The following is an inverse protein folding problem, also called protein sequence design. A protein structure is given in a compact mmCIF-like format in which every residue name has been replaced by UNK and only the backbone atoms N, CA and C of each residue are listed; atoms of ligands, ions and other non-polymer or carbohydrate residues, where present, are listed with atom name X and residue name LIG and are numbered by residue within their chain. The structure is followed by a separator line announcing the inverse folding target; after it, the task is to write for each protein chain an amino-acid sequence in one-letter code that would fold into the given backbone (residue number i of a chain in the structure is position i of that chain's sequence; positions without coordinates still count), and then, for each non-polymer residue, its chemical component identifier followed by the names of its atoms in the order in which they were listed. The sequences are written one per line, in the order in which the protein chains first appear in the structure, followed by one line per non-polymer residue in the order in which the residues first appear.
data_IF_617863674019
#
_entry.id   IF_617863674019
#
_cell.length_a   1.000
_cell.length_b   1.000
_cell.length_c   1.000
_cell.angle_alpha   90.00
_cell.angle_beta   90.00
_cell.angle_gamma   90.00
#
_symmetry.space_group_name_H-M   'P 1'
#
loop_
_entity.id
_entity.type
_entity.pdbx_description
1 polymer ?
#
# COMPACT_ATOMS: atom_id res chain seq x y z
N UNK A 1 -18.89 -9.80 -16.62
CA UNK A 1 -18.36 -8.80 -15.67
C UNK A 1 -17.15 -7.97 -15.97
N UNK A 2 -15.55 -8.21 -16.30
CA UNK A 2 -14.91 -7.24 -17.79
C UNK A 2 -15.56 -6.63 -18.31
N UNK A 3 -16.12 -7.21 -19.76
CA UNK A 3 -16.82 -6.92 -20.60
C UNK A 3 -17.54 -5.97 -20.23
N UNK A 4 -18.74 -5.76 -19.41
CA UNK A 4 -19.37 -4.69 -19.01
C UNK A 4 -18.60 -3.32 -18.41
N UNK A 5 -17.55 -3.42 -18.03
CA UNK A 5 -16.43 -2.41 -16.72
C UNK A 5 -15.33 -1.81 -18.53
N UNK A 6 -15.40 -2.64 -19.37
CA UNK A 6 -14.29 -1.93 -20.51
C UNK A 6 -15.05 -1.35 -21.60
N UNK A 7 -16.44 -1.84 -22.03
CA UNK A 7 -17.07 -1.44 -23.47
C UNK A 7 -17.43 -0.21 -22.89
N UNK A 8 -16.61 0.76 -22.78
CA UNK A 8 -17.14 2.39 -22.84
C UNK A 8 -17.28 3.09 -24.30
N UNK A 9 -17.24 2.85 -25.10
CA UNK A 9 -17.71 3.35 -26.68
C UNK A 9 -18.89 3.59 -26.83
N UNK A 10 -19.42 4.29 -27.76
CA UNK A 10 -20.45 4.98 -28.06
C UNK A 10 -21.30 3.65 -28.81
N UNK A 11 -21.01 2.94 -28.97
CA UNK A 11 -21.18 1.17 -29.96
C UNK A 11 -21.21 0.07 -29.18
N UNK A 12 -21.49 -0.38 -27.89
CA UNK A 12 -21.77 -1.60 -27.48
C UNK A 12 -20.50 -2.34 -28.69
N UNK A 13 -19.62 -2.97 -28.01
CA UNK A 13 -18.49 -3.58 -29.13
C UNK A 13 -18.53 -5.10 -28.38
N UNK A 14 -19.42 -5.55 -27.29
CA UNK A 14 -19.16 -6.45 -26.31
C UNK A 14 -17.87 -7.50 -26.21
N UNK A 15 -16.87 -6.17 -26.68
CA UNK A 15 -15.27 -6.46 -26.32
C UNK A 15 -14.96 -6.28 -25.54
N UNK A 16 -13.47 -7.00 -25.02
CA UNK A 16 -12.96 -6.04 -23.80
C UNK A 16 -12.06 -5.20 -24.65
N UNK A 17 -12.34 -3.73 -24.28
CA UNK A 17 -11.32 -2.81 -24.42
C UNK A 17 -10.27 -2.77 -23.19
N UNK A 18 -8.97 -3.10 -24.16
CA UNK A 18 -7.40 -3.34 -23.56
C UNK A 18 -6.76 -2.24 -23.24
N UNK A 19 -7.49 -1.20 -23.81
CA UNK A 19 -6.58 -0.12 -23.97
C UNK A 19 -7.33 0.51 -22.58
N UNK A 20 -8.38 0.51 -21.98
CA UNK A 20 -9.58 0.89 -21.11
C UNK A 20 -8.68 0.22 -20.00
N UNK A 21 -7.94 -1.18 -19.75
CA UNK A 21 -7.84 -2.38 -18.43
C UNK A 21 -6.47 -2.06 -18.61
N UNK A 22 -5.30 -1.38 -19.94
CA UNK A 22 -4.00 -1.17 -19.70
C UNK A 22 -4.24 0.50 -18.54
N UNK A 23 -4.60 0.99 -18.92
CA UNK A 23 -4.67 3.11 -18.72
C UNK A 23 -4.91 2.85 -17.11
N UNK A 24 -5.95 2.06 -16.68
CA UNK A 24 -6.28 1.73 -15.35
C UNK A 24 -5.46 1.08 -14.27
N UNK A 25 -4.77 0.28 -14.89
CA UNK A 25 -3.23 -0.90 -14.54
C UNK A 25 -2.18 0.57 -14.45
N UNK A 26 -1.77 0.67 -15.31
CA UNK A 26 -0.40 2.52 -15.56
C UNK A 26 -1.12 3.31 -14.28
N UNK A 27 -2.60 3.62 -14.18
CA UNK A 27 -2.82 4.52 -12.96
C UNK A 27 -2.65 3.77 -11.58
N UNK A 28 -3.02 2.66 -11.55
CA UNK A 28 -2.89 2.02 -10.12
C UNK A 28 -1.40 2.01 -9.72
N UNK A 29 -0.06 1.47 -11.28
CA UNK A 29 0.88 1.33 -10.59
C UNK A 29 1.80 2.85 -10.19
N UNK A 30 1.36 3.87 -11.30
CA UNK A 30 1.83 5.39 -10.67
C UNK A 30 1.33 5.79 -9.54
N UNK A 31 0.36 5.04 -8.63
CA UNK A 31 -0.45 5.31 -7.25
C UNK A 31 0.48 4.50 -6.62
N UNK A 32 0.54 3.29 -6.87
CA UNK A 32 1.25 2.20 -5.79
C UNK A 32 2.78 2.80 -5.22
N UNK A 33 3.29 3.03 -6.65
CA UNK A 33 5.07 3.54 -6.89
C UNK A 33 5.16 4.68 -6.17
N UNK A 34 3.84 5.89 -5.80
CA UNK A 34 4.12 6.46 -5.36
C UNK A 34 4.36 6.50 -3.64
N UNK A 35 3.40 6.14 -3.10
CA UNK A 35 3.51 5.42 -1.76
C UNK A 35 4.47 4.58 -1.50
N UNK A 36 5.25 3.45 -2.26
CA UNK A 36 6.08 2.72 -2.01
C UNK A 36 7.53 3.13 -2.31
N UNK A 37 7.47 4.00 -3.14
CA UNK A 37 9.00 4.73 -3.68
C UNK A 37 9.75 5.52 -2.48
N UNK A 38 8.61 5.70 -1.63
CA UNK A 38 8.24 6.50 -0.33
C UNK A 38 10.08 5.62 0.34
N UNK A 39 10.13 4.42 0.48
CA UNK A 39 10.51 3.92 1.38
C UNK A 39 11.48 2.36 0.45
N UNK A 40 11.28 2.04 -0.77
CA UNK A 40 11.93 1.11 -1.61
C UNK A 40 12.29 1.66 -2.66
N UNK A 41 13.58 1.82 -3.08
CA UNK A 41 14.50 1.78 -4.41
C UNK A 41 13.01 1.50 -5.62
N UNK A 42 12.84 1.90 -6.24
CA UNK A 42 12.61 1.78 -8.05
C UNK A 42 12.76 2.07 -9.08
N UNK A 43 12.80 1.21 -10.42
CA UNK A 43 11.65 -0.16 -10.19
C UNK A 43 12.13 -1.35 -9.34
N UNK A 44 11.42 -1.52 -8.74
CA UNK A 44 11.73 -3.02 -8.23
C UNK A 44 12.46 -4.14 -8.91
N UNK A 45 12.90 -5.34 -8.32
CA UNK A 45 13.78 -6.54 -9.44
C UNK A 45 12.51 -7.45 -9.35
N UNK A 46 11.86 -7.36 -7.98
CA UNK A 46 10.94 -8.51 -7.48
C UNK A 46 9.45 -7.97 -7.41
N UNK A 47 8.24 -7.85 -8.19
CA UNK A 47 7.10 -7.29 -7.06
C UNK A 47 6.77 -8.60 -6.45
N UNK A 48 6.62 -8.19 -4.80
CA UNK A 48 5.73 -8.87 -4.38
C UNK A 48 4.25 -9.64 -4.36
N UNK A 49 4.00 -10.58 -4.39
CA UNK A 49 2.41 -10.87 -4.27
C UNK A 49 1.20 -9.85 -3.70
N UNK A 50 1.56 -9.14 -2.51
CA UNK A 50 0.76 -8.18 -1.99
C UNK A 50 0.67 -6.84 -3.39
N UNK A 51 2.34 -6.55 -3.79
CA UNK A 51 1.79 -5.96 -4.47
C UNK A 51 0.80 -5.70 -5.92
N UNK A 52 0.76 -6.71 -6.44
CA UNK A 52 -0.04 -7.62 -7.01
C UNK A 52 -1.68 -7.59 -6.53
N UNK A 53 -1.96 -8.16 -5.57
CA UNK A 53 -3.29 -7.86 -5.19
C UNK A 53 -3.99 -6.34 -4.83
N UNK A 54 -3.08 -5.63 -4.19
CA UNK A 54 -3.18 -4.28 -4.06
C UNK A 54 -3.58 -3.51 -5.29
N UNK A 55 -2.79 -4.29 -6.45
CA UNK A 55 -2.56 -3.16 -7.77
C UNK A 55 -4.16 -3.35 -8.40
N UNK A 56 -4.40 -4.84 -8.48
CA UNK A 56 -5.84 -5.49 -8.78
C UNK A 56 -7.03 -5.33 -8.06
N UNK A 57 -6.99 -4.74 -6.85
CA UNK A 57 -8.09 -3.68 -5.81
C UNK A 57 -8.10 -2.66 -6.27
N UNK A 58 -7.14 -1.93 -6.57
CA UNK A 58 -7.30 -0.45 -7.54
C UNK A 58 -8.21 -0.11 -8.55
N UNK A 59 -7.50 -1.34 -9.48
CA UNK A 59 -7.88 -1.04 -10.67
C UNK A 59 -9.24 -1.69 -11.05
N UNK A 60 -9.64 -2.58 -10.19
CA UNK A 60 -10.75 -3.09 -10.47
C UNK A 60 -12.01 -1.72 -9.98
N UNK A 61 -11.56 -1.10 -9.18
CA UNK A 61 -12.27 0.31 -8.44
C UNK A 61 -12.12 1.36 -9.52
N UNK A 62 -10.58 1.49 -10.45
CA UNK A 62 -11.03 2.66 -10.96
C UNK A 62 -11.57 2.42 -12.59
N UNK A 63 -11.90 1.17 -13.20
CA UNK A 63 -12.65 0.55 -14.27
C UNK A 63 -13.94 0.90 -13.57
N UNK A 64 -14.51 1.07 -12.40
CA UNK A 64 -15.74 1.36 -12.05
C UNK A 64 -15.71 3.28 -11.86
N UNK A 65 -16.05 3.53 -12.85
CA UNK A 65 -16.65 4.98 -13.15
C UNK A 65 -18.10 5.48 -12.43
N UNK A 66 -18.55 4.49 -12.39
CA UNK A 66 -20.47 4.57 -11.74
C UNK A 66 -20.27 4.02 -10.01
N UNK A 67 -20.99 3.97 -9.52
CA UNK A 67 -21.17 3.54 -8.22
C UNK A 67 -20.71 1.71 -8.02
N UNK A 68 -19.46 2.14 -7.54
CA UNK A 68 -19.21 0.87 -7.37
C UNK A 68 -20.08 0.00 -6.22
N UNK A 69 -19.85 -1.35 -6.47
CA UNK A 69 -20.46 -2.50 -5.05
C UNK A 69 -19.63 -1.56 -3.75
N UNK A 70 -20.28 -1.71 -2.62
CA UNK A 70 -19.99 -1.59 -1.55
C UNK A 70 -18.77 -2.18 -1.36
N UNK A 71 -18.85 -3.63 -1.12
CA UNK A 71 -17.54 -4.45 -1.27
C UNK A 71 -16.08 -4.43 -1.93
N UNK A 72 -16.35 -3.52 -3.21
CA UNK A 72 -15.31 -3.02 -4.28
C UNK A 72 -14.87 -1.73 -3.61
N UNK A 73 -15.49 -0.96 -2.50
CA UNK A 73 -15.25 0.49 -2.23
C UNK A 73 -14.22 -0.04 -0.94
N UNK A 74 -14.55 -0.88 -0.47
CA UNK A 74 -13.87 -1.35 0.92
C UNK A 74 -12.56 -2.42 0.55
N UNK A 75 -12.58 -2.70 -0.34
CA UNK A 75 -11.42 -3.54 -1.07
C UNK A 75 -10.41 -2.30 -1.64
N UNK A 76 -10.86 -1.05 -2.19
CA UNK A 76 -10.11 0.03 -2.22
C UNK A 76 -9.58 0.57 -0.82
N UNK A 77 -10.60 1.23 0.06
CA UNK A 77 -9.97 1.62 0.96
C UNK A 77 -8.83 0.79 1.50
N UNK A 78 -9.58 -0.47 1.68
CA UNK A 78 -8.69 -1.20 2.39
C UNK A 78 -7.15 -1.44 1.58
N UNK A 79 -6.92 -1.44 0.45
CA UNK A 79 -5.38 -0.92 -0.28
C UNK A 79 -5.31 -0.13 -0.10
N UNK A 80 -5.78 1.17 -0.16
CA UNK A 80 -5.48 2.31 0.12
C UNK A 80 -4.18 2.67 1.70
N UNK A 81 -5.21 1.85 2.56
CA UNK A 81 -4.48 1.87 3.99
C UNK A 81 -3.03 1.02 4.15
N UNK A 82 -3.23 -0.12 3.50
CA UNK A 82 -2.21 -1.20 3.37
C UNK A 82 -0.91 -0.21 2.57
N UNK A 83 -1.01 0.35 1.95
CA UNK A 83 0.15 0.97 0.82
C UNK A 83 0.30 2.10 1.80
N UNK A 84 -0.75 3.19 2.57
CA UNK A 84 -0.15 4.10 3.74
C UNK A 84 0.71 3.43 4.97
N UNK A 85 0.15 1.86 4.92
CA UNK A 85 1.18 1.41 6.55
C UNK A 85 2.20 1.05 5.96
N UNK A 86 2.95 0.80 4.59
CA UNK A 86 4.04 0.16 3.98
C UNK A 86 4.44 1.48 4.13
N UNK A 87 4.19 2.69 3.29
CA UNK A 87 4.98 4.34 3.39
C UNK A 87 5.61 4.49 4.79
N UNK A 88 4.71 4.76 5.76
CA UNK A 88 4.84 4.59 7.30
C UNK A 88 5.90 3.58 7.65
N UNK A 89 6.13 2.33 7.51
CA UNK A 89 6.95 1.27 7.65
C UNK A 89 5.87 0.13 8.47
N UNK A 90 4.73 0.10 8.73
CA UNK A 90 3.86 -0.41 9.72
C UNK A 90 4.25 -2.02 8.98
N UNK A 91 3.59 -1.73 7.67
CA UNK A 91 4.00 -3.34 6.44
C UNK A 91 5.39 -3.24 6.11
N UNK A 92 6.05 -4.38 6.15
CA UNK A 92 7.34 -4.72 5.27
C UNK A 92 6.99 -5.49 4.38
N UNK A 93 7.43 -5.21 2.51
CA UNK A 93 7.49 -5.57 1.76
C UNK A 93 8.94 -6.52 1.97
N UNK A 94 8.46 -8.24 1.82
CA UNK A 94 9.69 -9.44 1.80
C UNK A 94 10.66 -9.25 0.35
N UNK A 95 11.05 -7.77 -0.41
CA UNK A 95 11.93 -7.79 -1.39
C UNK A 95 13.60 -7.60 -0.69
N UNK A 96 14.19 -8.29 -1.23
CA UNK A 96 15.74 -8.29 -0.45
C UNK A 96 16.25 -7.23 -1.11
N UNK A 97 17.23 -6.92 -0.17
CA UNK A 97 18.47 -5.27 -0.50
C UNK A 97 17.58 -4.37 -0.72
N UNK A 98 16.44 -3.87 -0.83
CA UNK A 98 15.54 -2.65 -1.10
C UNK A 98 15.42 -1.92 0.26
N UNK A 99 16.54 -1.85 1.09
CA UNK A 99 16.02 -0.60 1.96
C UNK A 99 16.69 0.85 1.42
N UNK A 100 15.99 1.48 1.05
CA UNK A 100 16.54 2.68 0.53
C UNK A 100 17.23 2.95 1.31
N UNK A 101 18.00 3.90 0.83
CA UNK A 101 19.52 4.56 1.58
C UNK A 101 18.69 5.43 2.58
N UNK A 102 19.46 5.28 4.19
CA UNK A 102 18.75 5.82 4.88
C UNK A 102 18.15 7.44 5.35
N UNK A 103 16.67 7.01 5.22
CA UNK A 103 15.64 8.53 6.13
C UNK A 103 16.06 7.33 7.62
N UNK A 104 16.70 7.51 8.72
CA UNK A 104 16.29 7.48 9.75
C UNK A 104 15.67 7.67 10.75
N UNK A 105 14.43 7.37 11.03
CA UNK A 105 13.72 7.61 12.09
C UNK A 105 12.74 6.39 12.49
N UNK A 106 12.90 6.25 13.34
CA UNK A 106 12.41 5.78 14.36
C UNK A 106 11.27 4.25 14.73
N UNK A 107 12.72 3.29 14.73
CA UNK A 107 11.99 1.88 15.11
C UNK A 107 11.39 2.54 16.62
N UNK A 108 11.23 2.06 17.17
CA UNK A 108 10.17 2.41 18.41
C UNK A 108 11.27 2.95 19.70
N UNK A 109 11.89 4.10 20.14
CA UNK A 109 12.27 4.24 21.29
C UNK A 109 11.63 3.54 22.01
N UNK A 110 11.85 2.75 22.41
CA UNK A 110 11.76 1.95 24.01
C UNK A 110 12.79 3.30 24.52
N UNK A 111 11.94 3.69 25.61
CA UNK A 111 12.72 4.06 26.38
C UNK A 111 12.73 4.22 27.69
N UNK A 112 13.15 2.71 27.97
CA UNK A 112 13.54 2.33 29.01
C UNK A 112 14.23 2.56 29.97
N UNK A 113 13.71 3.71 30.21
CA UNK A 113 13.94 5.00 31.38
C UNK A 113 14.70 3.70 32.42
N UNK A 114 16.08 3.77 32.64
CA UNK A 114 16.73 3.06 33.24
C UNK A 114 15.89 3.32 35.03
N UNK A 115 15.42 2.48 35.38
CA UNK A 115 14.61 2.24 36.48
C UNK A 115 15.55 2.02 37.51
N UNK A 116 16.74 3.36 38.42
CA UNK A 116 17.32 2.87 39.28
C UNK A 116 16.80 2.32 40.34
N UNK A 117 15.68 1.60 40.93
CA UNK A 117 15.19 1.13 42.12
C UNK A 117 17.02 -0.37 42.90
N UNK A 118 17.61 0.82 43.11
CA UNK A 118 18.53 -0.28 43.93
C UNK A 118 18.17 0.67 45.37
N UNK A 119 18.60 -0.84 46.24
CA UNK A 119 18.59 -0.82 47.88
C UNK A 119 19.00 0.97 48.34
N UNK A 120 19.74 1.57 47.62
CA UNK A 120 20.31 2.63 48.04
C UNK A 120 19.18 3.84 47.84
N UNK A 121 18.13 4.02 46.73
CA UNK A 121 17.30 5.19 46.31
C UNK A 121 16.03 5.12 47.48
N UNK A 122 15.79 4.10 48.31
CA UNK A 122 14.80 4.01 49.39
C UNK A 122 14.99 4.06 50.38
N UNK A 123 14.93 5.75 50.93
CA UNK A 123 15.00 5.97 52.11
C UNK A 123 14.05 7.40 52.20
N UNK A 124 12.79 6.61 52.65
CA UNK A 124 11.92 8.38 53.03
C UNK A 124 10.58 7.25 53.55
N UNK A 125 10.35 6.21 54.11
CA UNK A 125 9.18 6.29 54.33
C UNK A 125 9.55 5.83 56.56
N UNK A 126 9.41 6.65 56.93
CA UNK A 126 9.13 7.02 58.58
C UNK A 126 7.32 7.82 58.55
#
# INVERSE_FOLDING_TARGET
MLISLTDRGDVATDAIDTDVIDQALSDADAMIDGYVGVRYALPMETTPPLIGSLALAITIYNLHVASPDPKIEEDYKAALRTLRDISSGGVRLPIAGADAPGTGSSGARLTDRERPLTQASMKGFI
#
